data_IF_614982979557
#
_entry.id   IF_614982979557
#
_cell.length_a   1.000
_cell.length_b   1.000
_cell.length_c   1.000
_cell.angle_alpha   90.00
_cell.angle_beta   90.00
_cell.angle_gamma   90.00
#
_symmetry.space_group_name_H-M   'P 1'
#
loop_
_entity.id
_entity.type
_entity.pdbx_description
1 polymer ?
#
# COMPACT_ATOMS: atom_id res chain seq x y z
N UNK A 1 19.71 -4.68 -0.96
CA UNK A 1 19.07 -3.91 0.74
C UNK A 1 18.72 -2.83 0.41
N UNK A 2 17.31 -2.71 1.32
CA UNK A 2 16.71 -1.24 1.23
C UNK A 2 17.34 -0.58 2.52
N UNK A 3 17.74 0.53 2.92
CA UNK A 3 18.31 1.50 3.82
C UNK A 3 17.86 2.98 3.82
N UNK A 4 16.65 3.66 4.25
CA UNK A 4 16.54 4.81 4.44
C UNK A 4 15.24 5.24 5.33
N UNK A 5 15.29 6.36 5.46
CA UNK A 5 14.68 7.16 6.77
C UNK A 5 13.19 6.64 6.86
N UNK A 6 12.66 5.90 5.56
CA UNK A 6 10.88 5.40 5.80
C UNK A 6 11.51 4.23 6.18
N UNK A 7 12.35 3.33 5.74
CA UNK A 7 12.65 1.66 5.99
C UNK A 7 12.15 1.39 7.41
N UNK A 8 10.82 0.33 7.29
CA UNK A 8 10.40 -0.30 8.67
C UNK A 8 10.21 -1.41 8.92
N UNK A 9 9.70 -1.84 9.78
CA UNK A 9 9.58 -3.45 10.27
C UNK A 9 8.74 -4.04 9.34
N UNK A 10 7.58 -2.88 9.65
CA UNK A 10 5.91 -3.12 9.31
C UNK A 10 6.72 -3.25 7.55
N UNK A 11 7.04 -2.91 6.65
CA UNK A 11 7.48 -3.32 5.41
C UNK A 11 8.19 -4.33 5.25
N UNK A 12 8.96 -5.04 6.33
CA UNK A 12 9.32 -6.25 6.07
C UNK A 12 8.26 -7.12 6.44
N UNK A 13 7.57 -7.24 7.29
CA UNK A 13 6.21 -7.80 8.09
C UNK A 13 5.10 -8.20 6.58
N UNK A 14 5.07 -6.90 6.21
CA UNK A 14 3.77 -6.67 4.82
C UNK A 14 4.34 -7.73 3.60
N UNK A 15 5.95 -7.59 3.42
CA UNK A 15 6.40 -8.40 2.26
C UNK A 15 6.03 -10.04 2.92
N UNK A 16 6.60 -10.43 3.82
CA UNK A 16 6.15 -11.76 4.85
C UNK A 16 4.92 -12.46 4.60
N UNK A 17 4.24 -11.62 4.98
CA UNK A 17 2.36 -11.34 4.39
C UNK A 17 1.97 -11.54 2.67
N UNK A 18 2.54 -10.97 2.43
CA UNK A 18 2.23 -11.28 0.65
C UNK A 18 2.80 -12.07 0.32
N UNK A 19 4.00 -12.44 0.92
CA UNK A 19 4.70 -13.51 0.09
C UNK A 19 3.56 -15.09 0.84
N UNK A 20 3.67 -15.23 2.19
CA UNK A 20 2.40 -16.12 2.50
C UNK A 20 0.84 -16.29 1.79
N UNK A 21 0.57 -14.83 1.31
CA UNK A 21 -0.89 -14.64 0.35
C UNK A 21 -0.52 -15.13 -0.86
N UNK A 22 0.70 -16.18 -1.53
CA UNK A 22 1.45 -16.63 -2.91
C UNK A 22 1.43 -15.52 -4.03
N UNK A 23 1.48 -13.76 -3.41
CA UNK A 23 1.98 -12.41 -4.06
C UNK A 23 3.36 -12.66 -4.31
N UNK A 24 3.87 -12.27 -5.18
CA UNK A 24 5.35 -12.37 -5.61
C UNK A 24 5.76 -11.18 -5.41
N UNK A 25 6.75 -11.19 -4.30
CA UNK A 25 7.45 -10.07 -3.83
C UNK A 25 8.70 -10.21 -3.39
N UNK A 26 9.89 -9.51 -3.09
CA UNK A 26 11.28 -9.53 -2.51
C UNK A 26 10.91 -10.25 -1.55
N UNK A 27 11.74 -11.49 -1.14
CA UNK A 27 12.30 -12.17 -0.22
C UNK A 27 12.49 -11.23 0.76
N UNK A 28 12.06 -11.43 1.97
CA UNK A 28 12.76 -10.88 3.21
C UNK A 28 13.95 -11.75 3.88
N UNK A 29 15.13 -11.74 4.21
CA UNK A 29 16.21 -12.37 3.89
C UNK A 29 16.54 -12.04 5.70
N UNK A 30 16.83 -10.78 5.97
CA UNK A 30 17.08 -10.47 7.21
C UNK A 30 16.56 -8.82 7.38
N UNK A 31 15.68 -8.32 8.57
CA UNK A 31 15.97 -6.78 9.08
C UNK A 31 15.74 -6.90 10.22
N UNK A 32 16.61 -5.38 10.39
CA UNK A 32 17.05 -5.29 11.50
C UNK A 32 17.64 -3.78 11.86
N UNK A 33 18.53 -3.10 12.82
CA UNK A 33 19.26 -2.53 13.04
C UNK A 33 20.15 -2.16 12.24
N UNK A 34 20.36 -0.80 11.43
CA UNK A 34 21.55 -0.64 11.03
C UNK A 34 22.66 -0.78 11.34
N UNK A 35 24.31 -0.91 11.43
CA UNK A 35 24.95 -1.20 12.45
C UNK A 35 26.17 0.02 12.67
N UNK A 36 25.32 1.13 11.18
CA UNK A 36 26.34 2.53 11.35
C UNK A 36 25.27 3.37 11.54
N UNK A 37 24.07 2.93 12.06
CA UNK A 37 23.32 4.64 12.61
C UNK A 37 23.16 4.36 14.14
N UNK A 38 24.70 4.71 14.84
CA UNK A 38 24.63 4.49 16.09
C UNK A 38 23.39 5.48 16.97
N UNK A 39 22.75 6.62 16.66
CA UNK A 39 22.12 7.19 16.95
C UNK A 39 20.44 7.20 16.53
N UNK A 40 20.30 6.83 15.36
CA UNK A 40 18.86 6.79 14.98
C UNK A 40 17.67 5.60 14.92
N UNK A 41 18.24 4.53 15.32
CA UNK A 41 17.99 3.32 15.02
C UNK A 41 17.09 3.13 13.42
N UNK A 42 17.92 3.16 12.57
CA UNK A 42 17.23 3.22 11.35
C UNK A 42 17.47 1.34 11.33
N UNK A 43 16.14 1.43 10.63
CA UNK A 43 16.17 -0.34 10.14
C UNK A 43 16.54 -0.67 8.60
N UNK A 44 17.46 -2.05 8.13
CA UNK A 44 17.26 -2.22 7.06
C UNK A 44 16.77 -3.68 6.94
N UNK A 45 16.89 -3.75 5.27
CA UNK A 45 15.97 -5.11 5.03
C UNK A 45 16.95 -5.56 4.22
N UNK A 46 17.52 -6.35 4.43
CA UNK A 46 18.54 -7.48 2.87
C UNK A 46 16.98 -8.33 1.95
N UNK A 47 16.93 -8.00 1.13
CA UNK A 47 15.72 -8.83 0.38
C UNK A 47 16.32 -9.46 -0.65
N UNK A 48 15.76 -10.23 -1.51
CA UNK A 48 16.35 -10.16 -2.80
C UNK A 48 15.72 -10.05 -4.02
N UNK A 49 16.52 -9.76 -5.34
CA UNK A 49 15.50 -8.62 -6.11
C UNK A 49 14.84 -9.50 -7.13
N UNK A 50 13.73 -8.36 -7.53
CA UNK A 50 12.69 -9.61 -8.38
C UNK A 50 13.41 -8.93 -9.95
N UNK A 51 13.38 -9.78 -10.80
CA UNK A 51 13.51 -9.34 -12.30
C UNK A 51 12.13 -8.38 -12.79
N UNK A 52 12.57 -8.20 -14.04
CA UNK A 52 11.94 -7.66 -14.81
C UNK A 52 12.25 -5.71 -14.84
N UNK A 53 11.25 -4.93 -15.48
CA UNK A 53 10.71 -3.58 -15.51
C UNK A 53 9.34 -3.13 -15.11
N UNK A 54 9.43 -1.98 -14.00
CA UNK A 54 8.75 -1.36 -13.81
C UNK A 54 7.13 -0.87 -14.92
N UNK A 55 6.01 -1.05 -15.06
CA UNK A 55 4.74 -0.73 -15.40
C UNK A 55 5.38 0.72 -16.14
N UNK A 56 5.94 1.55 -15.18
CA UNK A 56 5.85 3.04 -15.44
C UNK A 56 6.78 2.96 -16.56
N UNK A 57 7.93 2.02 -16.71
CA UNK A 57 9.03 2.19 -17.60
C UNK A 57 9.41 1.33 -19.12
N UNK A 58 8.16 0.70 -19.13
CA UNK A 58 7.68 -0.24 -19.96
C UNK A 58 7.03 0.24 -20.92
N UNK A 59 7.62 1.32 -21.68
CA UNK A 59 6.96 2.10 -22.83
C UNK A 59 6.90 0.94 -24.18
N UNK A 60 6.92 -0.14 -24.35
CA UNK A 60 7.20 -1.23 -25.75
C UNK A 60 6.31 -2.38 -24.99
N UNK A 61 5.78 -2.22 -23.92
CA UNK A 61 4.82 -3.69 -23.18
C UNK A 61 2.89 -3.46 -23.55
N UNK A 62 3.05 -2.09 -23.59
CA UNK A 62 0.99 -1.53 -24.23
C UNK A 62 0.96 -1.50 -25.25
N UNK A 63 0.78 -2.45 -26.06
CA UNK A 63 0.61 -2.77 -27.17
C UNK A 63 -0.97 -3.30 -27.01
N UNK A 64 -1.88 -2.26 -27.28
CA UNK A 64 -3.55 -2.33 -26.85
C UNK A 64 -4.28 -3.66 -27.16
N UNK A 65 -3.65 -4.26 -28.02
CA UNK A 65 -4.13 -5.40 -29.12
C UNK A 65 -3.81 -6.98 -28.42
N UNK A 66 -2.46 -6.68 -28.28
CA UNK A 66 -2.80 -8.22 -27.27
C UNK A 66 -2.95 -8.60 -25.31
N UNK A 67 -4.13 -9.81 -25.30
CA UNK A 67 -4.29 -9.85 -23.73
C UNK A 67 -2.64 -9.91 -23.03
N UNK A 68 -2.93 -8.99 -22.21
CA UNK A 68 -1.38 -8.66 -21.50
C UNK A 68 -1.46 -10.31 -20.41
N UNK A 69 -0.77 -10.79 -20.20
CA UNK A 69 -0.82 -11.82 -19.43
C UNK A 69 -0.71 -11.99 -18.11
N UNK A 70 0.02 -10.70 -17.44
CA UNK A 70 0.11 -9.72 -16.77
C UNK A 70 -0.73 -8.77 -15.63
N UNK A 71 -2.25 -9.01 -16.61
CA UNK A 71 -3.15 -8.25 -16.17
C UNK A 71 -4.33 -9.35 -15.70
N UNK A 72 -4.11 -10.18 -15.44
CA UNK A 72 -5.08 -11.44 -15.16
C UNK A 72 -3.78 -11.85 -13.94
N UNK A 73 -3.09 -12.11 -13.75
CA UNK A 73 -2.18 -12.06 -13.26
C UNK A 73 -2.12 -11.51 -11.38
N UNK A 74 -2.20 -9.99 -11.98
CA UNK A 74 -2.41 -9.40 -11.37
C UNK A 74 -3.57 -8.83 -10.59
N UNK A 75 -4.41 -9.39 -11.55
CA UNK A 75 -6.00 -9.34 -10.79
C UNK A 75 -6.22 -10.71 -9.86
N UNK A 76 -5.62 -11.86 -9.92
CA UNK A 76 -5.12 -13.03 -9.22
C UNK A 76 -4.84 -12.43 -7.45
N UNK A 77 -3.45 -11.98 -8.11
CA UNK A 77 -2.87 -11.29 -6.72
C UNK A 77 -3.85 -10.29 -6.13
N UNK A 78 -4.51 -9.34 -6.39
CA UNK A 78 -5.49 -8.59 -5.94
C UNK A 78 -6.88 -8.99 -4.86
N UNK A 79 -6.77 -10.55 -5.57
CA UNK A 79 -8.48 -11.24 -5.29
C UNK A 79 -7.82 -12.39 -4.36
N UNK A 80 -6.21 -12.86 -4.26
CA UNK A 80 -5.55 -13.24 -3.05
C UNK A 80 -5.21 -13.05 -1.78
N UNK A 81 -4.90 -11.32 -2.17
CA UNK A 81 -4.80 -10.57 -1.29
C UNK A 81 -5.59 -9.96 -0.69
N UNK A 82 -6.77 -9.96 -1.12
CA UNK A 82 -8.15 -9.35 -0.10
C UNK A 82 -9.43 -10.59 0.37
N UNK A 83 -8.55 -11.45 0.20
CA UNK A 83 -9.17 -12.53 1.39
C UNK A 83 -8.41 -12.53 2.84
N UNK A 84 -7.30 -11.82 2.91
CA UNK A 84 -6.78 -11.82 3.97
C UNK A 84 -7.50 -10.78 5.05
N UNK A 85 -8.04 -10.76 6.42
CA UNK A 85 -8.69 -10.24 7.39
C UNK A 85 -7.84 -9.99 8.69
N UNK A 86 -7.84 -8.82 8.91
CA UNK A 86 -7.04 -8.90 9.92
C UNK A 86 -7.04 -9.73 11.15
N UNK A 87 -5.98 -9.96 11.79
CA UNK A 87 -6.74 -10.75 13.17
C UNK A 87 -7.06 -10.11 14.34
N UNK A 88 -8.30 -10.81 14.85
CA UNK A 88 -9.02 -10.45 15.92
C UNK A 88 -10.04 -8.81 15.91
N UNK A 89 -9.59 -7.61 16.68
CA UNK A 89 -10.34 -6.20 15.88
C UNK A 89 -10.06 -5.73 14.81
N UNK A 90 -11.37 -5.22 14.27
CA UNK A 90 -11.14 -4.54 13.24
C UNK A 90 -10.31 -3.41 13.09
N UNK A 91 -9.05 -3.12 13.67
CA UNK A 91 -8.16 -1.94 13.33
C UNK A 91 -7.28 -1.84 11.94
N UNK A 92 -7.82 -0.45 11.61
CA UNK A 92 -6.74 -0.07 10.41
C UNK A 92 -5.69 0.53 10.59
N UNK A 93 -4.76 -0.07 9.80
CA UNK A 93 -3.85 0.09 11.08
C UNK A 93 -2.26 -0.83 9.79
N UNK A 94 -1.04 -0.51 10.40
CA UNK A 94 0.02 -1.45 9.92
C UNK A 94 -0.38 -3.18 10.13
N UNK A 95 0.12 -4.10 9.17
CA UNK A 95 0.13 -5.64 9.74
C UNK A 95 0.46 -5.98 11.32
N UNK A 96 1.07 -5.68 11.68
CA UNK A 96 1.53 -5.32 13.25
C UNK A 96 0.53 -4.61 14.37
N UNK A 97 -0.40 -3.46 13.38
CA UNK A 97 -1.00 -2.87 14.34
C UNK A 97 -1.10 -1.51 14.54
N UNK A 98 0.18 -1.39 14.63
CA UNK A 98 1.22 0.39 14.13
C UNK A 98 0.35 1.36 13.29
N UNK A 99 0.73 2.66 13.19
CA UNK A 99 0.86 3.53 12.19
C UNK A 99 0.90 2.91 11.14
N UNK A 100 0.08 3.37 9.94
CA UNK A 100 -0.11 3.15 8.47
C UNK A 100 0.87 4.21 8.06
N UNK A 101 2.06 4.06 6.52
CA UNK A 101 2.66 5.13 5.85
C UNK A 101 1.40 5.03 4.56
N UNK A 102 1.19 6.07 4.52
CA UNK A 102 1.09 7.24 2.80
C UNK A 102 1.19 8.10 2.79
N UNK A 103 1.83 8.23 1.17
CA UNK A 103 1.95 9.92 0.82
C UNK A 103 0.92 10.21 0.46
N UNK A 104 -0.70 10.23 1.00
CA UNK A 104 -1.68 10.44 0.43
C UNK A 104 -1.94 11.50 1.56
N UNK A 105 -1.57 11.10 2.76
CA UNK A 105 -1.90 12.37 3.84
C UNK A 105 -0.91 13.11 3.97
N UNK A 106 -1.31 13.85 5.19
CA UNK A 106 -0.10 15.33 5.50
C UNK A 106 0.76 14.35 6.70
N UNK A 107 1.69 14.95 6.74
CA UNK A 107 2.64 13.89 7.74
C UNK A 107 3.33 12.28 7.48
N UNK A 108 2.72 12.01 5.79
CA UNK A 108 3.16 11.15 5.86
C UNK A 108 2.82 9.77 6.46
N UNK A 109 1.73 9.48 7.75
CA UNK A 109 1.80 8.93 8.70
C UNK A 109 0.26 8.95 9.39
N UNK A 110 -0.67 7.78 9.17
CA UNK A 110 -1.54 7.57 9.91
C UNK A 110 -2.15 6.38 10.95
N UNK A 111 -3.41 6.65 11.56
CA UNK A 111 -3.71 5.94 12.64
C UNK A 111 -2.28 5.13 13.81
N UNK A 112 -2.54 4.03 13.87
CA UNK A 112 -4.01 3.64 13.75
C UNK A 112 -5.02 3.47 14.59
N UNK A 113 -6.45 3.07 13.59
CA UNK A 113 -7.61 3.51 14.17
C UNK A 113 -8.55 2.22 14.71
N UNK A 114 -9.14 2.73 15.44
CA UNK A 114 -10.20 1.16 15.99
C UNK A 114 -11.43 1.25 15.28
N UNK A 115 -11.95 2.34 14.18
CA UNK A 115 -13.01 1.62 13.60
C UNK A 115 -12.75 2.73 12.50
N UNK A 116 -13.66 2.69 11.23
CA UNK A 116 -13.77 3.52 10.11
C UNK A 116 -14.06 4.34 10.09
N UNK A 117 -15.01 5.07 10.90
CA UNK A 117 -15.79 6.00 11.39
C UNK A 117 -13.96 7.03 11.62
N UNK A 118 -13.49 6.80 12.72
CA UNK A 118 -12.40 7.44 12.91
C UNK A 118 -11.55 7.67 12.03
N UNK A 119 -11.10 6.36 10.70
CA UNK A 119 -10.11 6.37 9.49
C UNK A 119 -11.04 7.58 8.77
N UNK A 120 -12.30 7.85 8.54
CA UNK A 120 -12.45 8.59 7.63
C UNK A 120 -13.10 10.29 8.11
N UNK A 121 -13.23 9.89 9.52
CA UNK A 121 -13.13 12.01 9.77
C UNK A 121 -11.62 12.38 10.01
N UNK A 122 -10.21 11.32 10.38
CA UNK A 122 -8.79 11.46 9.59
C UNK A 122 -8.64 12.21 8.41
N UNK A 123 -8.94 11.59 7.37
CA UNK A 123 -9.25 11.34 6.45
C UNK A 123 -9.90 12.80 5.67
N UNK A 124 -10.94 13.54 6.14
CA UNK A 124 -11.89 14.58 5.68
C UNK A 124 -11.30 15.54 6.58
N UNK A 125 -10.63 15.80 7.43
CA UNK A 125 -10.48 16.61 8.85
C UNK A 125 -9.56 17.80 7.60
N UNK A 126 -8.55 17.59 6.64
CA UNK A 126 -7.65 18.40 6.29
C UNK A 126 -8.53 19.09 5.33
N UNK A 127 -10.20 18.87 4.57
CA UNK A 127 -10.32 19.48 3.54
C UNK A 127 -10.98 20.56 4.08
N UNK A 128 -10.54 21.78 3.21
CA UNK A 128 -11.28 23.26 3.40
C UNK A 128 -11.61 23.53 2.27
N UNK A 129 -12.36 24.67 2.09
CA UNK A 129 -13.37 25.21 1.31
C UNK A 129 -12.13 25.75 0.25
N UNK A 130 -11.40 26.40 0.38
CA UNK A 130 -10.50 27.04 -0.51
C UNK A 130 -9.84 26.39 -1.20
N UNK A 131 -9.90 25.10 -1.11
CA UNK A 131 -9.45 24.02 -1.91
C UNK A 131 -10.20 23.39 -3.25
N UNK A 132 -11.59 24.48 -3.09
CA UNK A 132 -12.70 24.16 -4.23
C UNK A 132 -12.97 25.35 -4.71
N UNK A 133 -13.61 25.60 -5.95
CA UNK A 133 -13.90 26.71 -7.09
C UNK A 133 -15.18 27.55 -6.50
N UNK A 134 -15.99 26.74 -5.41
CA UNK A 134 -16.90 27.50 -4.55
C UNK A 134 -17.83 26.57 -3.41
N UNK A 135 -17.95 27.69 -2.47
CA UNK A 135 -18.31 27.10 -0.59
C UNK A 135 -19.54 25.47 -1.16
N UNK A 136 -20.64 26.23 -2.37
CA UNK A 136 -21.77 24.88 -2.70
C UNK A 136 -20.63 24.13 -3.02
N UNK A 137 -19.83 23.60 -4.07
CA UNK A 137 -19.21 22.83 -3.93
C UNK A 137 -18.43 21.65 -3.47
N UNK A 138 -17.95 22.56 -2.18
CA UNK A 138 -17.40 22.17 -1.03
C UNK A 138 -18.21 21.23 -0.17
N UNK A 139 -19.27 22.08 0.27
CA UNK A 139 -20.45 20.61 0.84
C UNK A 139 -21.03 19.75 0.02
N UNK A 140 -21.48 20.57 -1.18
CA UNK A 140 -21.45 18.85 -2.21
C UNK A 140 -20.66 17.60 -1.75
N UNK A 141 -19.75 18.10 -2.17
CA UNK A 141 -18.15 17.42 -1.75
C UNK A 141 -18.57 16.84 -0.65
N UNK A 142 -18.31 17.16 0.94
CA UNK A 142 -18.67 16.98 2.21
C UNK A 142 -20.27 15.52 2.01
N UNK A 143 -21.12 16.42 1.69
CA UNK A 143 -22.17 15.51 1.57
C UNK A 143 -21.77 14.28 0.73
N UNK A 144 -21.31 14.07 0.12
CA UNK A 144 -20.59 12.48 -1.16
C UNK A 144 -20.09 12.23 -0.16
N UNK A 145 -18.82 12.62 0.64
CA UNK A 145 -18.08 12.11 1.25
C UNK A 145 -18.83 11.41 2.53
N UNK A 146 -19.35 12.02 3.11
CA UNK A 146 -20.26 11.74 4.46
C UNK A 146 -21.02 9.97 3.97
N UNK A 147 -22.03 10.23 2.65
CA UNK A 147 -22.45 8.68 2.15
C UNK A 147 -21.61 7.90 2.04
N UNK A 148 -20.08 8.15 1.73
CA UNK A 148 -19.09 6.84 1.69
C UNK A 148 -19.32 6.54 2.77
N UNK A 149 -18.99 7.66 3.90
CA UNK A 149 -18.30 7.05 5.31
C UNK A 149 -19.81 6.27 6.52
N UNK A 150 -20.87 6.37 5.61
CA UNK A 150 -21.43 5.39 5.82
C UNK A 150 -22.00 4.31 5.72
N UNK A 151 -20.87 4.01 4.98
CA UNK A 151 -20.89 2.25 4.37
C UNK A 151 -20.23 1.53 5.27
N UNK A 152 -20.53 0.30 5.07
CA UNK A 152 -19.57 -0.91 6.45
C UNK A 152 -18.69 -1.77 5.38
N UNK A 153 -17.08 -1.20 4.96
CA UNK A 153 -16.23 -2.03 4.14
C UNK A 153 -15.74 -3.07 5.04
N UNK A 154 -15.49 -3.77 4.11
CA UNK A 154 -14.56 -4.85 4.64
C UNK A 154 -13.05 -4.13 5.13
N UNK A 155 -12.80 -4.80 5.80
CA UNK A 155 -10.91 -4.16 5.88
C UNK A 155 -10.37 -5.83 5.95
N UNK A 156 -9.66 -5.43 4.88
CA UNK A 156 -8.73 -5.90 4.30
C UNK A 156 -7.52 -6.03 3.68
N UNK A 157 -6.51 -6.80 3.83
CA UNK A 157 -5.02 -6.43 3.36
C UNK A 157 -5.07 -5.97 2.38
N UNK A 158 -4.06 -5.22 1.96
CA UNK A 158 -3.85 -4.28 0.76
C UNK A 158 -2.56 -3.28 0.65
N UNK A 159 -1.75 -3.62 -0.31
CA UNK A 159 -0.52 -2.51 -1.03
C UNK A 159 -0.37 -1.44 -0.29
N UNK A 160 -1.78 -0.43 -0.15
CA UNK A 160 -1.25 0.78 -0.24
C UNK A 160 -1.29 1.92 -0.61
N UNK A 161 0.10 1.59 -1.81
CA UNK A 161 0.25 2.54 -3.10
C UNK A 161 0.57 1.41 -3.96
N UNK A 162 -0.68 1.07 -4.36
CA UNK A 162 -0.53 0.45 -5.88
C UNK A 162 -0.30 1.42 -7.31
N UNK A 163 0.73 1.32 -7.49
CA UNK A 163 1.18 2.27 -8.82
C UNK A 163 2.23 1.70 -9.87
N UNK A 164 1.78 2.14 -10.62
CA UNK A 164 2.42 1.58 -11.92
C UNK A 164 4.14 1.16 -12.23
N UNK A 165 4.71 2.22 -11.07
CA UNK A 165 5.93 2.11 -11.06
C UNK A 165 6.61 1.33 -9.62
N UNK A 166 5.36 0.42 -8.82
CA UNK A 166 6.15 -0.37 -7.93
C UNK A 166 5.26 -2.11 -8.85
N UNK A 167 4.74 -2.18 -9.68
CA UNK A 167 4.33 -3.34 -10.43
C UNK A 167 5.34 -3.63 -11.25
N UNK A 168 6.28 -4.86 -11.42
CA UNK A 168 6.86 -5.32 -12.60
C UNK A 168 6.19 -5.87 -13.37
N UNK A 169 7.22 -6.08 -14.59
CA UNK A 169 6.90 -7.25 -15.33
C UNK A 169 7.99 -7.89 -16.28
N UNK A 170 7.88 -8.97 -16.43
CA UNK A 170 8.95 -9.72 -16.84
C UNK A 170 9.24 -9.36 -18.68
N UNK A 171 10.42 -9.68 -19.25
CA UNK A 171 10.58 -9.63 -20.72
C UNK A 171 9.38 -10.41 -21.53
N UNK A 172 8.92 -11.35 -20.81
CA UNK A 172 7.98 -12.28 -21.49
C UNK A 172 6.50 -12.12 -21.34
N UNK A 173 6.36 -10.76 -20.65
CA UNK A 173 5.15 -10.40 -20.37
C UNK A 173 4.68 -10.79 -19.51
N UNK A 174 4.73 -11.42 -18.21
CA UNK A 174 4.37 -12.02 -16.85
C UNK A 174 4.20 -11.05 -16.05
N UNK A 175 3.70 -10.93 -14.66
CA UNK A 175 4.26 -10.30 -13.45
C UNK A 175 5.18 -10.66 -12.98
N UNK A 176 6.26 -9.99 -12.96
CA UNK A 176 7.19 -10.42 -11.84
C UNK A 176 7.06 -10.03 -10.27
N UNK A 177 6.83 -9.33 -10.07
CA UNK A 177 5.95 -8.79 -8.61
C UNK A 177 5.81 -7.25 -8.56
N UNK A 178 5.97 -7.18 -6.79
CA UNK A 178 5.31 -6.00 -6.84
C UNK A 178 6.76 -5.21 -5.57
N UNK A 179 6.72 -4.14 -5.66
CA UNK A 179 7.94 -3.70 -4.44
C UNK A 179 6.92 -2.45 -4.02
N UNK A 180 7.93 -1.82 -3.39
CA UNK A 180 7.55 -0.59 -1.76
C UNK A 180 6.26 -1.16 -1.21
N UNK A 181 6.38 -1.83 -0.26
CA UNK A 181 5.60 -2.95 1.18
C UNK A 181 5.20 -1.36 2.02
N UNK A 182 5.82 -0.31 2.38
CA UNK A 182 6.16 0.58 2.89
C UNK A 182 4.41 1.06 3.60
N UNK A 183 3.65 0.86 2.95
CA UNK A 183 2.11 1.45 2.59
C UNK A 183 1.53 0.20 3.12
N UNK A 184 1.50 -0.75 3.21
CA UNK A 184 0.66 -1.77 3.36
C UNK A 184 0.35 -1.80 4.57
N UNK A 185 -0.86 -2.42 4.52
CA UNK A 185 -1.58 -3.06 5.95
C UNK A 185 -3.33 -3.30 5.63
N UNK A 186 -3.76 -3.16 6.75
CA UNK A 186 -5.00 -2.91 6.75
C UNK A 186 -6.18 -1.69 6.57
N UNK A 187 -7.21 -1.81 5.57
CA UNK A 187 -7.47 -0.98 4.79
C UNK A 187 -9.59 -1.02 4.82
N UNK A 188 -10.11 -0.34 5.04
CA UNK A 188 -11.52 -0.65 4.28
C UNK A 188 -11.53 -0.84 2.92
#
# INVERSE_FOLDING_TARGET
MKWTDRTSIEEAVSMQMAEAAGIPVPKVISCGEHPTAPFNRKISILMTRLPGVSLENSNDLLQIDEEEPWLEELKICICSMRLWRPPGQKIIGSPIGTSLRSSRVPGHIMGPFMDQKEFYKYLISPASAHAFESTAEYEKTLVRADKLCQRDYRILFTHGDFKAHNILVGDDGHLSGFLDWESAGWYP
#
